data_IF_906824567042
#
_entry.id   IF_906824567042
#
_cell.length_a   1.000
_cell.length_b   1.000
_cell.length_c   1.000
_cell.angle_alpha   90.00
_cell.angle_beta   90.00
_cell.angle_gamma   90.00
#
_symmetry.space_group_name_H-M   'P 1'
#
loop_
_entity.id
_entity.type
_entity.pdbx_description
1 polymer ?
#
# COMPACT_ATOMS: atom_id res chain seq x y z
N UNK A 1 53.29 -5.06 33.00
CA UNK A 1 52.09 -4.51 33.12
C UNK A 1 51.43 -2.97 32.73
N UNK A 2 51.31 -3.44 31.84
CA UNK A 2 50.86 -1.69 30.51
C UNK A 2 50.12 -2.24 29.57
N UNK A 3 50.02 -3.17 28.95
CA UNK A 3 49.28 -4.04 27.78
C UNK A 3 47.87 -4.27 27.54
N UNK A 4 47.68 -4.73 29.34
CA UNK A 4 46.53 -5.44 29.08
C UNK A 4 45.44 -3.89 29.52
N UNK A 5 45.33 -3.08 29.91
CA UNK A 5 44.58 -2.04 30.26
C UNK A 5 44.35 -1.00 29.09
N UNK A 6 44.68 -1.37 27.79
CA UNK A 6 44.68 -0.87 26.64
C UNK A 6 43.10 -1.39 25.76
N UNK A 7 42.98 -2.78 26.22
CA UNK A 7 42.23 -3.53 25.21
C UNK A 7 41.02 -3.50 26.35
N UNK A 8 40.73 -3.48 27.62
CA UNK A 8 39.56 -3.44 28.34
C UNK A 8 38.92 -1.89 28.11
N UNK A 9 39.49 -0.82 27.77
CA UNK A 9 38.45 0.29 27.23
C UNK A 9 38.43 0.32 25.68
N UNK A 10 38.89 -0.52 25.12
CA UNK A 10 38.23 -0.52 23.49
C UNK A 10 36.96 -1.42 23.78
N UNK A 11 36.68 -2.30 24.82
CA UNK A 11 35.36 -3.18 24.72
C UNK A 11 34.38 -2.20 25.54
N UNK A 12 34.25 -1.32 26.28
CA UNK A 12 34.01 -0.45 27.14
C UNK A 12 33.03 0.55 25.96
N UNK A 13 33.75 0.51 25.27
CA UNK A 13 32.94 2.06 24.09
C UNK A 13 32.19 0.72 23.10
N UNK A 14 32.40 -0.21 23.15
CA UNK A 14 31.29 -0.77 21.92
C UNK A 14 29.99 -1.62 22.50
N UNK A 15 30.06 -0.73 24.29
CA UNK A 15 28.37 -0.95 24.98
C UNK A 15 27.68 0.19 24.64
N UNK A 16 27.99 1.13 24.28
CA UNK A 16 27.53 2.58 24.34
C UNK A 16 27.37 3.00 22.69
N UNK A 17 26.30 2.07 22.21
CA UNK A 17 26.40 1.94 21.06
C UNK A 17 25.04 1.51 20.58
N UNK A 18 23.53 2.08 21.07
CA UNK A 18 22.11 1.63 20.26
C UNK A 18 21.59 0.53 20.04
N UNK A 19 20.76 0.21 21.21
CA UNK A 19 19.96 -0.71 20.97
C UNK A 19 19.01 -0.09 21.05
N UNK A 20 18.44 1.45 20.77
CA UNK A 20 17.78 2.74 20.19
C UNK A 20 17.27 2.33 19.08
N UNK A 21 18.22 1.80 18.05
CA UNK A 21 17.70 1.48 16.58
C UNK A 21 17.04 0.26 15.85
N UNK A 22 17.24 -0.06 16.58
CA UNK A 22 15.90 -1.35 16.70
C UNK A 22 14.44 -0.98 17.08
N UNK A 23 13.79 -0.38 17.42
CA UNK A 23 12.87 -0.13 17.96
C UNK A 23 12.32 1.24 17.20
N UNK A 24 12.53 1.18 16.39
CA UNK A 24 11.62 1.73 14.77
C UNK A 24 10.54 1.11 14.85
N UNK A 25 9.47 1.52 15.91
CA UNK A 25 8.33 0.93 15.31
C UNK A 25 7.59 1.42 14.18
N UNK A 26 7.42 0.46 13.11
CA UNK A 26 7.44 0.75 11.90
C UNK A 26 5.96 2.02 12.37
N UNK A 27 6.05 3.15 11.80
CA UNK A 27 5.12 4.26 11.58
C UNK A 27 4.17 3.49 10.52
N UNK A 28 2.90 3.47 11.01
CA UNK A 28 1.77 2.81 10.22
C UNK A 28 0.64 2.94 10.44
N UNK A 29 0.32 4.83 9.87
CA UNK A 29 -1.35 5.11 9.77
C UNK A 29 -2.36 4.58 9.59
N UNK A 30 -3.09 4.39 10.13
CA UNK A 30 -4.91 3.66 9.87
C UNK A 30 -5.92 4.44 9.13
N UNK A 31 -6.06 3.87 7.84
CA UNK A 31 -7.48 4.08 7.37
C UNK A 31 -8.25 3.97 8.59
N UNK A 32 -9.58 4.83 8.29
CA UNK A 32 -10.38 4.96 9.08
C UNK A 32 -11.24 6.04 8.16
N UNK A 33 -12.41 5.45 7.33
CA UNK A 33 -13.43 6.37 6.23
C UNK A 33 -14.07 6.95 7.09
N UNK A 34 -14.15 7.01 8.37
CA UNK A 34 -15.38 7.43 9.27
C UNK A 34 -15.28 9.01 9.60
N UNK A 35 -15.92 9.57 8.32
CA UNK A 35 -16.82 10.73 9.05
C UNK A 35 -18.01 10.79 9.49
N UNK A 36 -18.47 11.43 11.34
CA UNK A 36 -19.37 10.41 11.68
C UNK A 36 -20.71 10.63 10.89
N UNK A 37 -21.05 11.67 9.38
CA UNK A 37 -22.24 11.50 8.84
C UNK A 37 -22.55 10.29 7.91
N UNK A 38 -21.33 9.59 7.53
CA UNK A 38 -21.05 8.34 6.85
C UNK A 38 -21.65 7.21 7.69
N UNK A 39 -20.92 7.40 8.78
CA UNK A 39 -21.46 6.48 9.81
C UNK A 39 -22.74 5.50 9.67
N UNK A 40 -23.28 6.00 9.20
CA UNK A 40 -24.81 5.57 9.28
C UNK A 40 -24.87 4.60 8.12
N UNK A 41 -24.24 4.88 7.01
CA UNK A 41 -24.69 4.15 5.81
C UNK A 41 -23.63 3.18 5.75
N UNK A 42 -22.62 3.18 6.59
CA UNK A 42 -21.94 1.91 6.39
C UNK A 42 -21.85 0.84 8.08
N UNK A 43 -22.62 1.45 8.88
CA UNK A 43 -22.58 0.56 9.90
C UNK A 43 -23.78 -0.49 9.25
N UNK A 44 -24.02 -0.88 8.32
CA UNK A 44 -25.03 -1.86 7.89
C UNK A 44 -24.12 -3.29 7.06
N UNK A 45 -22.99 -2.55 7.19
CA UNK A 45 -22.00 -3.50 6.04
C UNK A 45 -19.98 -2.80 6.26
N UNK A 46 -19.72 -3.26 8.05
CA UNK A 46 -18.54 -2.63 8.56
C UNK A 46 -17.40 -3.59 7.81
N UNK A 47 -17.28 -4.63 6.97
CA UNK A 47 -16.49 -5.24 6.16
C UNK A 47 -16.24 -4.90 5.02
N UNK A 48 -16.73 -3.54 4.43
CA UNK A 48 -16.37 -2.62 3.11
C UNK A 48 -15.73 -1.77 3.59
N UNK A 49 -15.63 -1.30 4.39
CA UNK A 49 -14.74 -0.18 5.46
C UNK A 49 -12.87 -0.36 5.83
N UNK A 50 -12.46 -1.15 4.55
CA UNK A 50 -11.12 -1.29 4.67
C UNK A 50 -10.55 -0.53 2.62
N UNK A 51 -9.48 -0.34 3.45
CA UNK A 51 -8.63 0.88 2.49
C UNK A 51 -8.54 0.39 0.80
N UNK A 52 -9.35 -0.81 0.66
CA UNK A 52 -8.65 -0.86 -0.65
C UNK A 52 -10.53 -1.22 -1.14
N UNK A 53 -11.21 -1.74 -0.60
CA UNK A 53 -12.88 -1.09 -0.84
C UNK A 53 -13.17 0.27 -1.50
N UNK A 54 -12.60 1.51 -0.21
CA UNK A 54 -12.40 2.88 -0.11
C UNK A 54 -11.71 3.31 -1.64
N UNK A 55 -10.92 2.57 -2.12
CA UNK A 55 -10.48 3.23 -3.31
C UNK A 55 -10.48 2.50 -4.67
N UNK A 56 -11.62 1.22 -4.06
CA UNK A 56 -12.36 0.89 -6.05
C UNK A 56 -13.67 0.67 -6.00
N UNK A 57 -14.24 1.67 -4.78
CA UNK A 57 -15.98 1.58 -4.74
C UNK A 57 -16.55 2.77 -5.99
N UNK A 58 -15.95 3.62 -6.08
CA UNK A 58 -16.20 4.42 -7.60
C UNK A 58 -15.87 3.46 -9.04
N UNK A 59 -15.42 2.83 -9.13
CA UNK A 59 -14.49 2.26 -10.36
C UNK A 59 -15.54 1.56 -10.89
N UNK A 60 -16.13 1.80 -11.85
CA UNK A 60 -17.44 0.87 -12.77
C UNK A 60 -16.20 0.57 -13.73
N UNK A 61 -15.82 -0.91 -13.71
CA UNK A 61 -15.06 -1.56 -14.92
C UNK A 61 -15.97 -1.79 -15.59
N UNK A 62 -16.18 -1.64 -16.97
CA UNK A 62 -16.50 -1.38 -18.17
C UNK A 62 -15.89 -3.61 -18.05
N UNK A 63 -16.64 -3.74 -18.49
CA UNK A 63 -15.89 -5.34 -18.91
C UNK A 63 -16.01 -5.51 -20.78
N UNK A 64 -16.45 -4.56 -21.28
CA UNK A 64 -17.33 -4.70 -22.62
C UNK A 64 -15.40 -5.00 -23.57
N UNK A 65 -14.24 -5.19 -23.61
CA UNK A 65 -13.09 -5.40 -24.06
C UNK A 65 -12.86 -6.38 -23.91
N UNK A 66 -12.43 -6.86 -24.97
CA UNK A 66 -11.19 -8.10 -24.82
C UNK A 66 -10.10 -7.82 -24.16
N UNK A 67 -9.77 -7.10 -23.76
CA UNK A 67 -8.10 -6.13 -22.91
C UNK A 67 -8.31 -6.61 -21.42
N UNK A 68 -7.53 -6.97 -20.89
CA UNK A 68 -6.71 -7.52 -19.50
C UNK A 68 -5.94 -5.92 -19.45
N UNK A 69 -6.58 -5.53 -18.27
CA UNK A 69 -6.10 -4.15 -17.90
C UNK A 69 -5.48 -4.32 -16.05
N UNK A 70 -4.44 -3.40 -15.70
CA UNK A 70 -3.90 -3.99 -14.41
C UNK A 70 -3.20 -2.38 -13.98
N UNK A 71 -3.03 -2.38 -12.86
CA UNK A 71 -2.52 -0.94 -12.56
C UNK A 71 -1.72 -1.25 -10.98
N UNK A 72 -0.68 -1.28 -10.47
CA UNK A 72 -0.33 -1.05 -9.07
C UNK A 72 -0.04 0.87 -8.67
N UNK A 73 -1.10 1.18 -7.54
CA UNK A 73 -0.78 2.24 -7.68
C UNK A 73 0.18 2.63 -5.78
N UNK A 74 1.22 3.10 -6.03
CA UNK A 74 1.92 3.43 -5.01
C UNK A 74 1.57 4.51 -4.58
N UNK A 75 1.91 4.87 -3.33
CA UNK A 75 1.35 6.02 -2.52
C UNK A 75 1.45 6.20 -1.41
N UNK A 76 2.78 7.21 -0.86
CA UNK A 76 2.68 7.77 0.72
C UNK A 76 1.79 8.95 1.21
N UNK A 77 1.14 7.83 2.40
CA UNK A 77 1.06 9.17 3.73
C UNK A 77 1.97 9.20 4.44
N UNK A 78 2.07 11.34 4.64
CA UNK A 78 3.04 11.77 5.37
C UNK A 78 2.76 11.62 7.27
N UNK A 79 3.51 12.34 8.05
CA UNK A 79 3.39 12.39 9.33
C UNK A 79 2.32 13.38 9.72
N UNK A 80 1.42 14.27 8.56
CA UNK A 80 0.65 15.15 8.52
C UNK A 80 -1.02 14.37 8.18
N UNK A 81 -1.09 12.79 7.65
CA UNK A 81 -1.70 12.35 7.16
C UNK A 81 -2.08 13.24 5.39
N UNK A 82 -1.21 13.32 4.72
CA UNK A 82 -1.45 13.68 3.61
C UNK A 82 -0.81 13.11 2.84
N UNK A 83 -1.88 12.85 1.68
CA UNK A 83 -0.90 12.10 0.09
C UNK A 83 0.20 13.08 -0.68
N UNK A 84 1.58 13.00 -0.23
CA UNK A 84 2.33 13.22 -0.77
C UNK A 84 2.88 13.20 -2.06
N UNK A 85 2.85 11.92 -2.34
CA UNK A 85 3.55 11.18 -3.46
C UNK A 85 2.64 10.23 -4.14
N UNK A 86 2.47 10.02 -5.40
CA UNK A 86 1.64 8.45 -5.89
C UNK A 86 2.72 8.39 -7.35
N UNK A 87 2.61 7.36 -7.57
CA UNK A 87 2.88 6.55 -8.87
C UNK A 87 2.02 5.29 -9.12
N UNK A 88 2.14 5.25 -10.43
CA UNK A 88 0.71 4.34 -11.37
C UNK A 88 1.84 3.46 -12.09
N UNK A 89 2.11 2.34 -11.98
CA UNK A 89 2.65 1.37 -12.75
C UNK A 89 1.96 0.16 -13.78
N UNK A 90 1.46 0.01 -14.80
CA UNK A 90 0.60 -0.59 -15.16
C UNK A 90 0.11 -0.80 -16.96
N UNK A 91 -0.87 -0.75 -17.51
CA UNK A 91 -1.52 -0.81 -18.19
C UNK A 91 -2.83 -0.44 -18.32
N UNK A 92 -3.35 0.04 -17.17
CA UNK A 92 -5.03 0.43 -17.22
C UNK A 92 -5.28 1.59 -17.43
N UNK A 93 -6.69 1.83 -18.00
CA UNK A 93 -6.85 3.09 -19.08
C UNK A 93 -6.94 3.98 -18.16
N UNK A 94 -6.75 5.07 -18.91
CA UNK A 94 -6.26 6.76 -18.14
C UNK A 94 -8.02 7.17 -17.21
N UNK A 95 -8.69 6.40 -17.90
CA UNK A 95 -10.30 7.20 -17.03
C UNK A 95 -10.40 6.04 -15.53
N UNK A 96 -9.92 4.88 -15.42
CA UNK A 96 -10.00 3.63 -14.43
C UNK A 96 -8.70 4.57 -13.51
N UNK A 97 -7.30 5.36 -13.96
CA UNK A 97 -6.06 5.63 -13.26
C UNK A 97 -6.91 7.12 -12.64
N UNK A 98 -7.45 8.11 -13.10
CA UNK A 98 -7.81 8.87 -12.72
C UNK A 98 -8.72 8.83 -11.45
N UNK A 99 -9.72 8.21 -11.32
CA UNK A 99 -10.73 7.60 -10.25
C UNK A 99 -9.90 6.94 -9.46
N UNK A 100 -9.17 6.14 -9.69
CA UNK A 100 -8.40 5.58 -8.14
C UNK A 100 -7.30 6.79 -7.85
N UNK A 101 -6.74 7.13 -8.20
CA UNK A 101 -6.18 8.33 -8.21
C UNK A 101 -6.56 9.29 -7.41
N UNK A 102 -8.02 9.77 -7.58
CA UNK A 102 -8.99 11.01 -7.00
C UNK A 102 -9.30 10.28 -5.72
N UNK A 103 -9.76 9.14 -5.53
CA UNK A 103 -9.98 8.18 -4.40
C UNK A 103 -8.69 8.13 -3.01
N UNK A 104 -7.73 7.59 -3.57
CA UNK A 104 -6.26 7.85 -3.09
C UNK A 104 -6.17 9.37 -2.24
N UNK A 105 -6.26 10.90 -3.27
CA UNK A 105 -6.03 11.80 -2.36
C UNK A 105 -7.32 12.47 -1.65
N UNK A 106 -8.12 11.70 -1.77
CA UNK A 106 -9.45 11.89 -1.22
C UNK A 106 -9.22 11.31 0.58
N UNK A 107 -8.81 10.39 0.59
CA UNK A 107 -8.06 9.29 2.15
C UNK A 107 -7.81 10.51 3.10
N UNK A 108 -6.53 12.01 2.15
CA UNK A 108 -6.34 12.72 2.77
C UNK A 108 -7.35 13.01 4.38
N UNK A 109 -6.65 13.08 5.52
CA UNK A 109 -7.67 13.57 6.98
C UNK A 109 -8.35 12.37 7.02
N UNK A 110 -8.39 11.39 6.45
CA UNK A 110 -9.21 10.12 6.95
C UNK A 110 -7.73 9.00 7.90
N UNK A 111 -6.75 9.12 7.94
CA UNK A 111 -6.00 8.45 8.87
C UNK A 111 -5.72 9.03 9.64
N UNK A 112 -5.30 7.94 10.83
CA UNK A 112 -5.41 7.82 12.08
C UNK A 112 -4.05 8.04 12.09
N UNK A 113 -3.35 8.64 12.83
CA UNK A 113 -1.58 8.50 12.89
C UNK A 113 -1.53 7.98 14.23
N UNK A 114 -0.17 7.24 14.80
CA UNK A 114 0.04 6.51 15.74
C UNK A 114 0.64 8.37 16.83
N UNK A 115 0.18 7.88 17.77
CA UNK A 115 0.74 9.23 18.92
C UNK A 115 2.08 9.45 19.34
N UNK A 116 3.06 8.34 18.60
CA UNK A 116 4.18 9.10 18.03
C UNK A 116 4.93 9.41 17.00
N UNK A 117 3.82 10.08 16.44
CA UNK A 117 4.34 10.72 15.10
C UNK A 117 5.54 12.18 15.28
N UNK A 118 6.40 11.58 14.44
CA UNK A 118 7.42 12.76 14.10
C UNK A 118 7.34 13.31 12.50
N UNK A 119 8.08 14.51 12.23
CA UNK A 119 8.06 15.83 11.40
C UNK A 119 8.45 14.47 10.13
N UNK A 120 9.13 13.65 10.19
CA UNK A 120 10.06 12.70 9.22
C UNK A 120 9.07 11.43 8.71
N UNK A 121 8.13 11.46 9.33
CA UNK A 121 7.41 9.87 9.41
C UNK A 121 6.89 9.77 8.52
N UNK A 122 6.79 8.67 7.44
CA UNK A 122 5.76 8.26 6.18
C UNK A 122 5.66 6.80 6.00
N UNK A 123 4.69 6.63 5.19
CA UNK A 123 4.58 5.23 5.07
C UNK A 123 4.17 5.22 3.38
N UNK A 124 4.65 4.08 2.86
CA UNK A 124 4.01 3.71 1.83
C UNK A 124 3.42 2.56 1.51
N UNK A 125 1.84 2.90 0.67
CA UNK A 125 1.04 1.98 0.81
C UNK A 125 0.79 1.38 -1.02
N UNK A 126 0.56 0.26 -1.17
CA UNK A 126 0.09 -0.61 -3.11
C UNK A 126 -1.22 -0.87 -2.85
N UNK A 127 -1.89 -0.23 -3.67
CA UNK A 127 -3.07 -0.81 -4.11
C UNK A 127 -3.04 -1.42 -5.66
N UNK A 128 -3.10 -2.58 -5.95
CA UNK A 128 -3.28 -2.94 -7.33
C UNK A 128 -4.75 -3.20 -7.51
N UNK A 129 -5.32 -2.97 -8.52
CA UNK A 129 -6.57 -2.96 -9.80
C UNK A 129 -6.17 -3.69 -11.06
N UNK A 130 -7.49 -4.40 -11.10
CA UNK A 130 -7.17 -6.00 -12.00
C UNK A 130 -8.88 -5.39 -13.00
N UNK A 131 -8.55 -5.54 -14.22
CA UNK A 131 -9.91 -5.28 -15.15
C UNK A 131 -9.68 -6.54 -15.69
N UNK A 132 -10.43 -7.41 -15.34
CA UNK A 132 -9.77 -8.58 -16.75
C UNK A 132 -10.92 -8.91 -18.08
N UNK A 133 -11.38 -8.02 -18.32
CA UNK A 133 -12.72 -7.87 -19.73
C UNK A 133 -13.15 -9.22 -19.79
N UNK A 134 -13.93 -8.89 -21.28
CA UNK A 134 -14.60 -10.41 -21.62
C UNK A 134 -13.47 -11.50 -21.73
N UNK A 135 -14.21 -13.03 -22.22
CA UNK A 135 -13.16 -13.74 -22.82
C UNK A 135 -13.88 -14.60 -23.71
N UNK A 136 -15.22 -14.65 -23.54
CA UNK A 136 -15.99 -14.97 -24.67
C UNK A 136 -15.90 -14.56 -25.89
N UNK A 137 -15.10 -14.79 -27.13
CA UNK A 137 -15.07 -14.11 -28.03
C UNK A 137 -13.60 -13.75 -28.46
N UNK A 138 -13.04 -13.56 -27.78
CA UNK A 138 -11.74 -12.80 -27.76
C UNK A 138 -11.03 -13.70 -28.47
N UNK A 139 -9.71 -12.88 -29.05
CA UNK A 139 -8.38 -13.04 -29.69
C UNK A 139 -8.02 -14.05 -29.00
N UNK A 140 -7.07 -15.63 -29.17
CA UNK A 140 -6.49 -16.04 -28.22
C UNK A 140 -5.15 -15.62 -27.61
N UNK A 141 -4.19 -14.22 -28.09
CA UNK A 141 -3.32 -13.61 -26.99
C UNK A 141 -3.93 -12.54 -25.87
N UNK A 142 -5.61 -12.29 -26.29
CA UNK A 142 -6.28 -11.29 -25.21
C UNK A 142 -6.34 -12.76 -23.74
N UNK A 143 -6.23 -14.10 -24.04
CA UNK A 143 -6.88 -15.15 -22.96
C UNK A 143 -5.37 -15.48 -22.23
N UNK A 144 -4.51 -15.27 -23.15
CA UNK A 144 -3.05 -15.75 -22.39
C UNK A 144 -3.03 -14.32 -21.45
N UNK A 145 -3.11 -12.77 -21.67
CA UNK A 145 -3.21 -11.72 -20.67
C UNK A 145 -3.89 -11.91 -19.67
N UNK A 146 -5.48 -12.74 -19.83
CA UNK A 146 -6.03 -13.04 -18.76
C UNK A 146 -5.76 -14.10 -17.95
N UNK A 147 -4.85 -14.94 -18.64
CA UNK A 147 -4.50 -16.00 -17.50
C UNK A 147 -3.16 -15.22 -16.75
N UNK A 148 -2.54 -14.70 -17.17
CA UNK A 148 -1.37 -14.06 -16.48
C UNK A 148 -2.20 -13.27 -15.31
N UNK A 149 -2.97 -12.20 -15.75
CA UNK A 149 -3.60 -11.59 -14.66
C UNK A 149 -4.34 -12.20 -14.15
N UNK A 150 -5.15 -13.48 -14.00
CA UNK A 150 -5.82 -14.25 -12.97
C UNK A 150 -5.02 -14.68 -12.18
N UNK A 151 -3.10 -14.96 -12.73
CA UNK A 151 -2.25 -15.98 -11.51
C UNK A 151 -1.37 -14.66 -11.15
N UNK A 152 -1.62 -13.25 -11.44
CA UNK A 152 -1.24 -11.94 -10.56
C UNK A 152 -2.51 -11.91 -9.43
N UNK A 153 -3.87 -11.90 -9.70
CA UNK A 153 -4.59 -11.58 -8.95
C UNK A 153 -4.90 -13.12 -7.57
N UNK A 154 -4.32 -14.20 -8.25
CA UNK A 154 -5.15 -14.97 -6.94
C UNK A 154 -3.03 -15.01 -6.17
N UNK A 155 -2.14 -14.74 -6.51
CA UNK A 155 -1.12 -14.22 -5.71
C UNK A 155 -1.67 -13.12 -4.91
N UNK A 156 -1.91 -12.58 -5.06
CA UNK A 156 -2.07 -10.94 -4.46
C UNK A 156 -3.47 -11.19 -3.84
N UNK A 157 -4.52 -12.26 -3.99
CA UNK A 157 -5.80 -12.55 -3.09
C UNK A 157 -5.14 -13.05 -1.72
N UNK A 158 -3.94 -14.28 -1.86
CA UNK A 158 -3.73 -15.03 -1.50
C UNK A 158 -2.62 -14.46 -0.18
N UNK A 159 -2.11 -13.39 -0.73
CA UNK A 159 -1.34 -12.20 0.16
C UNK A 159 -1.87 -11.30 0.68
N UNK A 160 -3.09 -10.66 0.25
CA UNK A 160 -4.16 -9.86 0.69
C UNK A 160 -4.46 -10.19 2.55
N UNK A 161 -4.58 -11.29 2.56
CA UNK A 161 -5.37 -11.84 4.31
C UNK A 161 -3.97 -11.54 4.80
N UNK A 162 -2.94 -11.28 4.63
CA UNK A 162 -1.83 -11.89 5.53
C UNK A 162 -1.29 -10.07 5.70
N UNK A 163 -1.44 -9.45 4.64
CA UNK A 163 -0.96 -7.91 4.91
C UNK A 163 -2.34 -6.75 4.61
N UNK A 164 -3.22 -6.96 4.01
CA UNK A 164 -4.35 -6.30 4.55
C UNK A 164 -4.90 -6.81 5.98
N UNK A 165 -4.55 -6.01 6.84
CA UNK A 165 -4.35 -6.19 8.36
C UNK A 165 -5.87 -5.10 8.05
N UNK A 166 -6.46 -4.64 9.09
CA UNK A 166 -7.90 -3.01 8.94
C UNK A 166 -6.69 -1.91 8.97
N UNK A 167 -6.18 -1.84 8.12
CA UNK A 167 -5.03 -1.11 7.60
C UNK A 167 -4.74 -0.76 5.96
N UNK A 168 -5.09 -1.55 5.32
CA UNK A 168 -4.69 -1.66 3.99
C UNK A 168 -3.11 -2.37 3.43
N UNK A 169 -3.01 -2.54 2.18
CA UNK A 169 -2.14 -3.18 2.08
C UNK A 169 -0.63 -3.21 2.20
N UNK A 170 0.24 -3.17 3.54
CA UNK A 170 1.51 -2.49 3.86
C UNK A 170 2.25 -3.68 3.11
N UNK A 171 3.32 -3.09 2.10
CA UNK A 171 4.68 -3.61 2.05
C UNK A 171 5.64 -2.41 2.95
N UNK A 172 6.40 -3.55 4.03
CA UNK A 172 6.70 -2.49 4.45
C UNK A 172 8.62 -2.04 3.88
N UNK A 173 8.89 -1.14 4.07
CA UNK A 173 9.95 -0.10 3.44
C UNK A 173 11.46 -1.31 3.02
N UNK A 174 11.57 -2.13 3.58
CA UNK A 174 12.39 -3.39 3.77
C UNK A 174 11.93 -4.43 3.12
N UNK A 175 10.99 -4.38 2.53
CA UNK A 175 10.55 -5.14 1.27
C UNK A 175 10.31 -4.94 -0.33
N UNK A 176 10.67 -3.80 -0.59
CA UNK A 176 10.92 -3.17 -1.31
C UNK A 176 12.03 -3.53 -1.94
N UNK A 177 12.25 -4.30 -3.10
CA UNK A 177 13.43 -4.06 -3.84
C UNK A 177 13.73 -3.18 -4.31
N UNK A 178 14.79 -2.07 -3.93
CA UNK A 178 15.61 -0.73 -4.84
C UNK A 178 15.16 -0.93 -6.18
N UNK A 179 13.92 -0.36 -6.39
CA UNK A 179 13.97 -0.29 -7.92
C UNK A 179 14.78 1.19 -8.20
N UNK A 180 15.90 0.72 -9.68
CA UNK A 180 16.16 1.92 -10.28
C UNK A 180 15.26 3.21 -10.31
N UNK A 181 16.14 4.50 -10.10
CA UNK A 181 15.63 5.63 -10.64
C UNK A 181 15.75 5.94 -11.74
N UNK A 182 15.17 5.98 -12.99
CA UNK A 182 14.81 6.68 -14.25
C UNK A 182 14.80 8.41 -14.31
#
# INVERSE_FOLDING_TARGET
MYVLLRIALLFSLLRVGFPALAQSTSWKPTFNPMDVRQALFYVQQPHLMNLSNYLGHTVRDKMDDCKAESALFHFRVNSQGKIDSIRVEGNLREAYETIIVTNIKSTAGKWQLPENTRPGDHCWFIYPHFVFGYTYSCPPESVELYKIQQAHYEVYNRLKPQTETRYGILLSPRQLPSMPRR
#
